data_IF_735850048989
#
_entry.id   IF_735850048989
#
_cell.length_a   1.000
_cell.length_b   1.000
_cell.length_c   1.000
_cell.angle_alpha   90.00
_cell.angle_beta   90.00
_cell.angle_gamma   90.00
#
_symmetry.space_group_name_H-M   'P 1'
#
loop_
_entity.id
_entity.type
_entity.pdbx_description
1 polymer ?
#
# COMPACT_ATOMS: atom_id res chain seq x y z
N UNK A 1 9.23 -9.11 -28.75
CA UNK A 1 8.51 -8.91 -27.71
C UNK A 1 7.41 -8.14 -28.84
N UNK A 2 6.35 -8.53 -28.12
CA UNK A 2 4.55 -7.77 -29.29
C UNK A 2 3.85 -7.64 -28.08
N UNK A 3 3.42 -6.76 -28.02
CA UNK A 3 1.78 -5.75 -27.54
C UNK A 3 0.61 -6.05 -28.21
N UNK A 4 -0.30 -6.65 -27.63
CA UNK A 4 -1.79 -6.70 -28.23
C UNK A 4 -2.68 -5.24 -27.63
N UNK A 5 -2.81 -4.43 -28.77
CA UNK A 5 -3.64 -3.04 -28.78
C UNK A 5 -4.98 -3.48 -29.72
N UNK A 6 -6.27 -3.26 -29.19
CA UNK A 6 -7.52 -3.66 -29.66
C UNK A 6 -7.27 -5.09 -30.33
N UNK A 7 -6.74 -6.12 -30.02
CA UNK A 7 -6.91 -7.28 -30.25
C UNK A 7 -5.83 -7.70 -31.88
N UNK A 8 -5.07 -6.55 -32.22
CA UNK A 8 -3.88 -6.34 -32.86
C UNK A 8 -2.56 -6.94 -32.33
N UNK A 9 -1.62 -7.93 -33.11
CA UNK A 9 -0.51 -7.96 -32.16
C UNK A 9 0.43 -7.05 -33.04
N UNK A 10 1.16 -5.98 -32.18
CA UNK A 10 1.60 -5.25 -32.58
C UNK A 10 3.20 -5.16 -31.95
N UNK A 11 4.65 -5.75 -32.86
CA UNK A 11 5.63 -5.43 -32.69
C UNK A 11 6.57 -4.45 -32.16
N UNK A 12 7.18 -4.63 -31.21
CA UNK A 12 6.97 -3.58 -30.06
C UNK A 12 9.24 -3.56 -31.01
N UNK A 13 9.34 -1.78 -31.28
CA UNK A 13 10.59 -1.23 -31.22
C UNK A 13 11.41 -1.46 -30.25
N UNK A 14 12.80 -1.69 -30.87
CA UNK A 14 14.27 -1.65 -30.25
C UNK A 14 14.09 -0.69 -28.57
N UNK A 15 13.61 0.30 -28.47
CA UNK A 15 13.64 1.10 -28.08
C UNK A 15 12.83 1.08 -26.66
N UNK A 16 11.70 0.48 -27.31
CA UNK A 16 10.34 0.36 -26.55
C UNK A 16 10.59 -1.48 -25.58
N UNK A 17 11.30 -2.38 -26.31
CA UNK A 17 11.76 -3.10 -25.59
C UNK A 17 12.59 -2.48 -24.84
N UNK A 18 13.34 -2.17 -24.78
CA UNK A 18 15.02 -1.43 -23.44
C UNK A 18 13.80 -1.00 -22.87
N UNK A 19 13.15 -0.18 -22.87
CA UNK A 19 12.61 0.20 -21.91
C UNK A 19 11.55 -0.32 -21.13
N UNK A 20 10.94 -1.48 -21.97
CA UNK A 20 10.24 -2.28 -20.80
C UNK A 20 11.15 -3.04 -20.18
N UNK A 21 11.96 -3.41 -20.41
CA UNK A 21 12.94 -4.34 -20.05
C UNK A 21 13.46 -3.46 -18.60
N UNK A 22 13.86 -2.43 -19.00
CA UNK A 22 14.66 -1.57 -17.70
C UNK A 22 13.44 -1.38 -16.85
N UNK A 23 12.13 -0.79 -16.96
CA UNK A 23 10.97 -0.60 -16.20
C UNK A 23 10.37 -2.50 -15.17
N UNK A 24 10.80 -3.14 -16.15
CA UNK A 24 10.64 -4.47 -14.95
C UNK A 24 11.46 -4.96 -13.91
N UNK A 25 13.01 -4.61 -14.89
CA UNK A 25 13.58 -4.56 -13.63
C UNK A 25 13.86 -3.88 -12.74
N UNK A 26 13.51 -2.43 -12.83
CA UNK A 26 13.30 -1.58 -11.31
C UNK A 26 12.17 -2.07 -10.87
N UNK A 27 10.91 -2.49 -11.15
CA UNK A 27 9.93 -3.32 -10.29
C UNK A 27 10.48 -4.25 -9.73
N UNK A 28 10.81 -5.12 -10.54
CA UNK A 28 11.64 -6.63 -9.54
C UNK A 28 12.83 -6.19 -8.70
N UNK A 29 13.91 -5.44 -8.79
CA UNK A 29 14.43 -5.02 -7.87
C UNK A 29 13.98 -4.25 -6.49
N UNK A 30 12.94 -3.24 -6.64
CA UNK A 30 12.18 -3.11 -5.74
C UNK A 30 11.68 -3.59 -4.84
N UNK A 31 10.44 -4.24 -5.75
CA UNK A 31 9.80 -5.79 -4.98
C UNK A 31 10.75 -7.12 -4.12
N UNK A 32 12.17 -7.20 -4.75
CA UNK A 32 13.22 -7.82 -4.48
C UNK A 32 13.78 -7.38 -2.98
N UNK A 33 13.83 -6.50 -2.71
CA UNK A 33 14.24 -5.17 -1.75
C UNK A 33 13.11 -5.57 -0.20
N UNK A 34 11.64 -4.81 -1.03
CA UNK A 34 10.83 -4.96 0.31
C UNK A 34 10.50 -6.50 0.85
N UNK A 35 10.77 -7.57 -0.67
CA UNK A 35 10.43 -9.01 0.28
C UNK A 35 11.65 -9.18 1.19
N UNK A 36 13.04 -9.05 0.78
CA UNK A 36 13.86 -8.92 1.25
C UNK A 36 14.01 -8.53 3.29
N UNK A 37 13.81 -7.23 3.00
CA UNK A 37 13.15 -6.14 4.03
C UNK A 37 12.10 -6.25 5.16
N UNK A 38 10.99 -7.85 4.24
CA UNK A 38 9.69 -8.18 4.94
C UNK A 38 8.15 -7.35 5.36
N UNK A 39 8.91 -6.17 4.09
CA UNK A 39 7.83 -4.92 4.32
C UNK A 39 6.45 -5.20 3.80
N UNK A 40 5.66 -5.16 4.51
CA UNK A 40 4.49 -5.47 4.45
C UNK A 40 3.16 -4.45 4.50
N UNK A 41 2.59 -3.99 3.54
CA UNK A 41 1.36 -3.29 3.67
C UNK A 41 0.36 -3.71 4.29
N UNK A 42 0.21 -2.93 5.26
CA UNK A 42 -1.40 -3.38 5.88
C UNK A 42 -2.34 -2.10 5.64
N UNK A 43 -3.39 -1.89 5.89
CA UNK A 43 -4.92 -1.15 5.91
C UNK A 43 -5.67 -1.37 6.88
N UNK A 44 -6.53 -0.70 7.27
CA UNK A 44 -7.46 -0.65 8.39
C UNK A 44 -8.18 0.27 8.98
N UNK A 45 -9.14 0.17 9.61
CA UNK A 45 -10.05 1.53 10.26
C UNK A 45 -9.51 1.58 11.63
N UNK A 46 -9.31 3.06 11.96
CA UNK A 46 -9.01 3.32 13.10
C UNK A 46 -9.80 3.34 14.05
N UNK A 47 -9.36 3.05 15.10
CA UNK A 47 -10.66 3.17 16.52
C UNK A 47 -9.53 4.14 17.51
N UNK A 48 -10.20 5.33 17.56
CA UNK A 48 -9.32 6.36 18.50
C UNK A 48 -9.03 5.93 19.84
N UNK A 49 -10.23 4.93 20.44
CA UNK A 49 -10.04 4.88 22.09
C UNK A 49 -9.36 3.97 22.49
N UNK A 50 -9.17 2.96 21.30
CA UNK A 50 -8.31 2.12 21.54
C UNK A 50 -7.07 1.79 21.04
N UNK A 51 -6.28 2.97 20.20
CA UNK A 51 -5.55 3.04 19.51
C UNK A 51 -5.43 2.16 18.50
N UNK A 52 -6.19 1.37 18.83
CA UNK A 52 -5.93 0.06 17.23
C UNK A 52 -6.64 -0.06 16.20
N UNK A 53 -6.05 -0.94 14.96
CA UNK A 53 -6.40 -0.91 13.70
C UNK A 53 -7.04 -2.19 13.25
N UNK A 54 -8.67 -1.84 13.29
CA UNK A 54 -9.67 -3.11 12.61
C UNK A 54 -8.59 -3.01 10.96
N UNK A 55 -7.99 -4.06 10.43
CA UNK A 55 -7.41 -4.48 9.13
C UNK A 55 -8.65 -4.68 8.30
N UNK A 56 -8.55 -4.46 7.26
CA UNK A 56 -8.90 -4.75 5.82
C UNK A 56 -9.53 -6.51 6.15
N UNK A 57 -8.20 -7.24 6.93
CA UNK A 57 -8.75 -8.54 7.37
C UNK A 57 -9.31 -9.38 7.92
N UNK A 58 -9.63 -8.45 8.37
CA UNK A 58 -11.12 -8.22 10.45
C UNK A 58 -9.87 -8.21 11.30
N UNK A 59 -8.59 -8.28 11.06
CA UNK A 59 -7.97 -8.46 12.82
C UNK A 59 -7.94 -7.21 13.11
N UNK A 60 -7.99 -7.09 14.68
CA UNK A 60 -7.91 -5.95 15.27
C UNK A 60 -5.86 -5.96 16.21
N UNK A 61 -5.57 -4.87 15.77
CA UNK A 61 -4.15 -4.70 15.81
C UNK A 61 -3.71 -3.62 16.35
N UNK A 62 -2.64 -3.34 17.30
CA UNK A 62 -1.97 -2.10 18.09
C UNK A 62 -0.89 -1.95 16.69
N UNK A 63 -0.99 -0.58 16.05
CA UNK A 63 0.55 -0.55 14.59
C UNK A 63 1.44 0.07 16.17
N UNK A 64 2.76 -0.25 15.32
CA UNK A 64 3.99 0.56 16.16
C UNK A 64 4.33 1.68 15.62
N UNK A 65 3.84 2.35 15.62
CA UNK A 65 3.86 3.80 14.95
C UNK A 65 4.06 4.68 15.51
N UNK A 66 5.42 5.51 15.28
CA UNK A 66 5.44 6.62 15.91
C UNK A 66 4.70 7.59 16.94
N UNK A 67 5.04 8.82 17.57
CA UNK A 67 4.70 9.63 18.28
C UNK A 67 4.09 10.53 17.03
N UNK A 68 4.72 11.04 16.04
CA UNK A 68 4.13 11.89 15.06
C UNK A 68 3.33 11.03 14.28
N UNK A 69 3.33 10.16 14.06
CA UNK A 69 2.59 9.54 12.70
C UNK A 69 0.70 9.32 13.71
N UNK A 70 1.32 8.81 15.15
CA UNK A 70 -0.06 8.69 15.69
C UNK A 70 -0.81 10.08 15.90
N UNK A 71 0.00 11.29 16.47
CA UNK A 71 -0.29 12.43 16.07
C UNK A 71 -1.38 13.03 14.94
N UNK A 72 -0.79 12.70 13.78
CA UNK A 72 -1.07 13.21 12.53
C UNK A 72 -2.71 11.86 12.59
N UNK A 73 -2.69 11.22 12.60
CA UNK A 73 -3.62 9.91 12.67
C UNK A 73 -4.79 10.97 13.78
N UNK A 74 -4.74 11.24 14.89
CA UNK A 74 -5.58 11.87 15.61
C UNK A 74 -6.12 13.29 15.26
N UNK A 75 -5.08 14.16 15.00
CA UNK A 75 -5.81 15.22 14.07
C UNK A 75 -6.37 15.08 12.79
N UNK A 76 -6.21 14.29 12.16
CA UNK A 76 -7.36 13.77 10.99
C UNK A 76 -8.70 13.09 11.73
N UNK A 77 -8.63 12.21 12.57
CA UNK A 77 -9.70 11.97 12.98
C UNK A 77 -10.49 13.10 14.19
N UNK A 78 -10.04 14.10 14.44
CA UNK A 78 -10.73 14.96 15.59
C UNK A 78 -11.50 16.06 14.67
N UNK A 79 -11.53 15.84 12.97
CA UNK A 79 -12.17 16.32 12.21
C UNK A 79 -13.35 15.71 11.33
N UNK A 80 -13.18 14.57 11.02
CA UNK A 80 -13.59 13.72 10.77
C UNK A 80 -14.98 13.28 11.28
N UNK A 81 -15.81 13.06 10.69
CA UNK A 81 -17.16 12.42 11.27
C UNK A 81 -17.47 11.11 11.72
N UNK A 82 -16.52 10.62 11.31
CA UNK A 82 -16.44 8.67 11.24
C UNK A 82 -15.09 8.49 11.11
N UNK A 83 -14.89 7.14 11.57
CA UNK A 83 -13.43 6.45 11.38
C UNK A 83 -12.90 6.49 10.70
N UNK A 84 -11.42 7.55 10.43
CA UNK A 84 -10.72 7.32 9.58
C UNK A 84 -9.79 6.14 8.86
N UNK A 85 -9.79 6.01 7.80
CA UNK A 85 -8.93 4.97 7.71
C UNK A 85 -7.53 5.42 7.24
N UNK A 86 -6.34 4.48 8.02
CA UNK A 86 -4.94 4.38 7.80
C UNK A 86 -4.39 3.01 6.80
N UNK A 87 -3.17 3.46 5.92
CA UNK A 87 -2.28 2.73 5.67
C UNK A 87 -1.02 3.02 5.77
N UNK A 88 -0.14 2.04 6.24
CA UNK A 88 1.47 1.31 6.63
C UNK A 88 1.88 0.59 6.26
N UNK A 89 3.09 1.23 6.52
CA UNK A 89 4.22 -0.14 5.98
C UNK A 89 5.15 -0.71 7.56
N UNK A 90 4.81 -2.03 7.55
CA UNK A 90 5.71 -2.51 8.40
C UNK A 90 6.36 -3.59 8.46
N UNK A 91 8.10 -3.42 8.67
CA UNK A 91 8.81 -4.02 8.46
C UNK A 91 9.88 -4.43 9.73
N UNK A 92 10.51 -5.07 9.84
CA UNK A 92 11.59 -5.67 11.18
C UNK A 92 12.28 -4.10 11.86
N UNK A 93 12.76 -3.36 10.69
CA UNK A 93 12.98 -2.38 11.18
C UNK A 93 12.18 -1.10 12.00
N UNK A 94 10.57 -1.52 11.81
CA UNK A 94 9.62 -0.33 12.43
C UNK A 94 8.40 -0.53 11.58
N UNK A 95 7.46 0.36 11.67
CA UNK A 95 6.12 1.08 11.70
C UNK A 95 6.16 2.40 10.48
N UNK A 96 5.61 2.36 9.17
CA UNK A 96 5.70 3.60 9.06
C UNK A 96 4.55 3.75 8.23
N UNK A 97 4.29 4.85 8.74
CA UNK A 97 2.62 5.49 8.41
C UNK A 97 2.80 6.08 6.74
N UNK A 98 1.79 5.70 5.66
CA UNK A 98 1.77 6.01 4.23
C UNK A 98 0.66 7.08 4.06
N UNK A 99 -0.29 6.55 4.21
CA UNK A 99 -1.81 7.53 4.13
C UNK A 99 -2.48 7.54 5.62
N UNK A 100 -3.28 8.32 5.54
CA UNK A 100 -4.94 9.01 6.40
C UNK A 100 -6.22 9.46 5.23
N UNK A 101 -7.08 9.13 5.78
CA UNK A 101 -8.08 9.86 4.72
C UNK A 101 -9.67 8.99 5.38
N UNK A 102 -10.79 9.54 4.57
CA UNK A 102 -11.47 8.76 5.41
C UNK A 102 -12.20 7.93 4.53
N UNK A 103 -12.21 8.06 3.56
CA UNK A 103 -11.94 6.68 2.28
C UNK A 103 -12.57 5.39 3.04
N UNK A 104 -12.95 4.54 2.46
CA UNK A 104 -12.78 3.49 3.11
C UNK A 104 -11.30 2.11 2.37
N UNK A 105 -10.51 2.36 2.76
CA UNK A 105 -9.02 1.74 2.08
C UNK A 105 -9.36 -0.16 1.48
N UNK A 106 -10.02 -0.49 2.66
CA UNK A 106 -10.69 -1.80 2.32
C UNK A 106 -11.45 -2.24 0.93
N UNK A 107 -11.80 -0.93 0.64
CA UNK A 107 -12.64 -1.20 -0.65
C UNK A 107 -12.29 -0.97 -2.03
N UNK A 108 -10.96 -1.05 -1.47
CA UNK A 108 -9.66 -0.75 -2.56
C UNK A 108 -8.24 -1.52 -2.57
N UNK A 109 -8.68 -2.24 -1.41
CA UNK A 109 -7.17 -2.92 -1.09
C UNK A 109 -6.91 -4.28 -2.50
N UNK A 110 -5.88 -3.91 -2.69
CA UNK A 110 -5.44 -5.43 -3.83
C UNK A 110 -5.10 -7.07 -3.09
N UNK A 111 -6.30 -7.18 -4.12
CA UNK A 111 -6.39 -8.85 -3.57
C UNK A 111 -5.45 -9.89 -4.85
N UNK A 112 -5.73 -11.05 -4.50
CA UNK A 112 -4.96 -11.92 -5.54
C UNK A 112 -5.10 -12.01 -7.19
N UNK A 113 -6.40 -11.73 -7.03
CA UNK A 113 -7.47 -11.96 -8.37
C UNK A 113 -7.03 -10.43 -8.85
N UNK A 114 -6.53 -9.09 -8.16
CA UNK A 114 -6.00 -8.10 -9.09
C UNK A 114 -4.92 -7.68 -9.45
N UNK A 115 -4.13 -8.77 -9.86
CA UNK A 115 -2.49 -8.75 -10.32
C UNK A 115 -2.54 -9.59 -11.23
#
# INVERSE_FOLDING_TARGET
MQREVDGQKQQLSSDQVALYRYRAEQIRQTSDALRQGRVVLRQGRWNAAAHTVLTCEGQTVTPDLDSRALAHIERRQSHASAAVSIAWLEAPEGSQLLLVANENFCTWQPTEKSF
#
